data_IF_136898765659
#
_entry.id   IF_136898765659
#
_cell.length_a   1.000
_cell.length_b   1.000
_cell.length_c   1.000
_cell.angle_alpha   90.00
_cell.angle_beta   90.00
_cell.angle_gamma   90.00
#
_symmetry.space_group_name_H-M   'P 1'
#
loop_
_entity.id
_entity.type
_entity.pdbx_description
1 polymer ?
#
# COMPACT_ATOMS: atom_id res chain seq x y z
N UNK A 1 3.42 42.91 -55.00
CA UNK A 1 4.15 41.97 -54.09
C UNK A 1 4.91 42.69 -52.45
N UNK A 2 4.09 42.12 -51.93
CA UNK A 2 4.47 42.33 -50.10
C UNK A 2 4.38 41.84 -49.50
N UNK A 3 5.76 41.56 -48.93
CA UNK A 3 6.31 40.52 -48.25
C UNK A 3 5.51 40.78 -46.67
N UNK A 4 4.77 39.47 -46.33
CA UNK A 4 4.35 39.74 -44.74
C UNK A 4 4.49 38.28 -44.36
N UNK A 5 5.47 38.39 -43.59
CA UNK A 5 6.31 36.91 -43.13
C UNK A 5 7.17 37.66 -41.95
N UNK A 6 6.97 37.63 -40.77
CA UNK A 6 7.12 36.57 -39.60
C UNK A 6 6.51 36.86 -38.07
N UNK A 7 5.33 36.49 -38.36
CA UNK A 7 4.81 35.98 -36.99
C UNK A 7 4.24 34.61 -36.13
N UNK A 8 4.94 33.97 -37.23
CA UNK A 8 5.11 32.22 -36.85
C UNK A 8 6.18 31.60 -36.37
N UNK A 9 7.43 32.31 -35.49
CA UNK A 9 8.18 31.61 -35.00
C UNK A 9 8.40 31.53 -33.37
N UNK A 10 7.23 32.35 -32.74
CA UNK A 10 6.74 32.37 -31.71
C UNK A 10 6.18 31.45 -30.65
N UNK A 11 6.14 30.28 -31.56
CA UNK A 11 4.87 29.02 -30.89
C UNK A 11 5.67 28.04 -30.58
N UNK A 12 6.58 27.89 -30.50
CA UNK A 12 7.64 26.86 -30.07
C UNK A 12 8.44 26.84 -28.65
N UNK A 13 8.52 27.46 -28.36
CA UNK A 13 8.53 27.47 -26.80
C UNK A 13 8.09 27.51 -25.56
N UNK A 14 6.94 27.27 -25.41
CA UNK A 14 6.25 27.33 -24.28
C UNK A 14 4.89 25.61 -24.50
N UNK A 15 5.67 24.61 -23.89
CA UNK A 15 5.31 23.40 -24.22
C UNK A 15 6.14 22.43 -22.85
N UNK A 16 7.00 22.93 -22.23
CA UNK A 16 7.51 21.80 -20.67
C UNK A 16 6.16 22.24 -20.06
N UNK A 17 5.27 21.04 -19.78
CA UNK A 17 4.49 20.92 -18.99
C UNK A 17 4.52 20.50 -17.19
N UNK A 18 3.99 20.36 -16.46
CA UNK A 18 4.68 19.73 -15.42
C UNK A 18 5.68 18.55 -15.33
N UNK A 19 6.91 18.39 -15.40
CA UNK A 19 7.08 16.67 -15.33
C UNK A 19 6.74 16.43 -13.65
N UNK A 20 5.47 15.24 -14.72
CA UNK A 20 4.99 15.23 -13.30
C UNK A 20 5.78 14.06 -12.64
N UNK A 21 5.61 14.07 -11.02
CA UNK A 21 6.77 13.67 -10.16
C UNK A 21 6.49 11.65 -10.40
N UNK A 22 7.26 11.20 -10.14
CA UNK A 22 7.48 10.04 -10.25
C UNK A 22 6.64 9.24 -9.70
N UNK A 23 5.83 8.27 -9.16
CA UNK A 23 5.10 7.66 -7.82
C UNK A 23 6.45 7.10 -6.81
N UNK A 24 7.27 6.34 -8.09
CA UNK A 24 8.51 5.96 -6.92
C UNK A 24 9.61 6.91 -5.92
N UNK A 25 9.57 7.91 -6.75
CA UNK A 25 10.53 9.24 -6.22
C UNK A 25 10.01 9.89 -5.07
N UNK A 26 10.29 9.98 -3.72
CA UNK A 26 10.00 10.69 -2.65
C UNK A 26 10.80 11.90 -2.27
N UNK A 27 9.74 12.66 -3.00
CA UNK A 27 9.88 14.71 -2.81
C UNK A 27 9.39 15.02 -2.04
N UNK A 28 8.19 14.44 -1.28
CA UNK A 28 7.44 14.98 -0.02
C UNK A 28 6.65 13.86 0.94
N UNK A 29 6.14 14.14 1.68
CA UNK A 29 5.41 13.25 2.49
C UNK A 29 4.40 12.42 1.95
N UNK A 30 5.26 10.65 1.79
CA UNK A 30 4.48 9.60 1.40
C UNK A 30 4.43 8.58 2.32
N UNK A 31 2.72 8.09 2.01
CA UNK A 31 3.02 6.55 2.74
C UNK A 31 2.77 5.76 1.52
N UNK A 32 3.91 4.94 1.88
CA UNK A 32 4.48 3.56 0.45
C UNK A 32 3.84 2.94 1.20
N UNK A 33 3.42 2.18 2.25
CA UNK A 33 2.75 1.11 2.78
C UNK A 33 1.85 1.33 3.63
N UNK A 34 1.00 0.20 4.05
CA UNK A 34 -0.19 0.60 5.58
C UNK A 34 0.44 -1.57 5.73
N UNK A 35 0.92 -2.09 6.65
CA UNK A 35 0.95 -3.47 6.97
C UNK A 35 -0.30 -3.14 8.48
N UNK A 36 -0.72 -4.33 8.62
CA UNK A 36 -1.80 -4.74 9.12
C UNK A 36 -1.04 -5.76 9.95
N UNK A 37 -1.53 -5.60 11.39
CA UNK A 37 -1.73 -7.11 12.57
C UNK A 37 -2.54 -7.34 12.80
N UNK A 38 -3.83 -8.58 12.64
CA UNK A 38 -3.30 -9.75 11.67
C UNK A 38 -3.23 -8.63 10.48
N UNK A 39 -2.69 -9.30 9.26
CA UNK A 39 -2.77 -8.85 7.92
C UNK A 39 -4.38 -9.11 7.14
N UNK A 40 -5.38 -9.84 7.49
CA UNK A 40 -7.06 -10.08 7.58
C UNK A 40 -7.12 -10.04 8.67
N UNK A 41 -8.66 -9.53 8.94
CA UNK A 41 -9.46 -9.18 10.09
C UNK A 41 -10.40 -10.35 9.58
N UNK A 42 -9.66 -11.86 10.36
CA UNK A 42 -10.69 -13.03 10.48
C UNK A 42 -11.66 -13.09 11.67
N UNK A 43 -12.22 -13.54 11.29
CA UNK A 43 -14.15 -13.52 12.23
C UNK A 43 -14.06 -14.95 12.13
N UNK A 44 -14.70 -16.12 13.13
CA UNK A 44 -15.27 -17.36 13.20
C UNK A 44 -16.74 -16.40 13.84
N UNK A 45 -18.14 -17.15 13.06
CA UNK A 45 -19.45 -16.61 13.33
C UNK A 45 -19.94 -17.24 14.65
N UNK A 46 -19.02 -18.43 14.60
CA UNK A 46 -19.51 -19.55 15.55
C UNK A 46 -18.44 -19.67 17.26
N UNK A 47 -17.67 -18.55 17.14
CA UNK A 47 -16.97 -18.50 18.22
C UNK A 47 -17.53 -17.65 19.12
N UNK A 48 -17.21 -18.00 21.00
CA UNK A 48 -18.02 -17.53 21.61
C UNK A 48 -17.00 -16.24 21.90
N UNK A 49 -16.30 -15.81 21.50
CA UNK A 49 -15.49 -14.41 21.30
C UNK A 49 -14.76 -14.07 19.86
N UNK A 50 -14.78 -12.56 20.06
CA UNK A 50 -14.66 -11.47 18.96
C UNK A 50 -12.86 -11.98 18.76
N UNK A 51 -12.25 -11.83 17.68
CA UNK A 51 -10.88 -11.83 17.47
C UNK A 51 -10.42 -10.12 18.05
N UNK A 52 -9.09 -10.58 18.72
CA UNK A 52 -8.51 -9.54 19.11
C UNK A 52 -8.18 -8.30 18.07
N UNK A 53 -7.73 -7.02 18.73
CA UNK A 53 -7.88 -6.02 17.70
C UNK A 53 -6.82 -6.02 16.52
N UNK A 54 -7.54 -5.25 15.63
CA UNK A 54 -6.11 -5.53 14.07
C UNK A 54 -5.24 -3.88 14.53
N UNK A 55 -4.07 -3.95 14.59
CA UNK A 55 -3.24 -3.04 14.17
C UNK A 55 -3.04 -2.80 12.90
N UNK A 56 -2.57 -0.99 12.62
CA UNK A 56 -1.86 -0.21 11.32
C UNK A 56 -1.09 0.10 11.48
N UNK A 57 0.13 -0.41 10.88
CA UNK A 57 1.44 0.32 10.75
C UNK A 57 1.68 0.97 9.54
N UNK A 58 1.88 2.25 9.01
CA UNK A 58 2.28 2.89 8.10
C UNK A 58 4.25 3.09 8.03
N UNK A 59 4.03 2.73 6.64
CA UNK A 59 5.63 3.26 5.81
C UNK A 59 5.41 4.48 5.92
N UNK A 60 5.67 5.51 6.42
CA UNK A 60 5.74 6.78 5.91
C UNK A 60 7.12 7.07 5.70
N UNK A 61 7.42 7.81 5.22
CA UNK A 61 8.58 8.90 4.70
C UNK A 61 8.59 10.28 4.66
N UNK A 62 9.64 11.22 4.14
CA UNK A 62 9.65 11.83 3.56
C UNK A 62 11.09 12.06 3.39
N UNK A 63 11.82 13.19 2.09
CA UNK A 63 13.01 12.66 1.28
C UNK A 63 14.28 13.02 1.94
N UNK A 64 13.82 13.62 3.46
CA UNK A 64 14.85 13.85 4.50
C UNK A 64 14.95 13.24 5.87
N UNK A 65 14.05 12.36 5.35
CA UNK A 65 13.74 11.65 7.18
C UNK A 65 13.24 12.07 8.12
N UNK A 66 12.78 13.12 8.04
CA UNK A 66 11.96 13.67 9.44
C UNK A 66 10.89 12.92 9.93
N UNK A 67 10.38 12.89 11.06
CA UNK A 67 9.39 12.21 11.43
C UNK A 67 8.20 12.09 10.80
N UNK A 68 7.20 11.35 10.51
CA UNK A 68 6.00 11.77 10.11
C UNK A 68 4.74 10.91 11.25
N UNK A 69 3.61 11.93 11.10
CA UNK A 69 3.07 11.26 12.30
C UNK A 69 1.53 10.70 11.39
N UNK A 70 1.15 9.56 11.65
CA UNK A 70 -0.01 8.96 11.11
C UNK A 70 -1.09 8.61 12.08
N UNK A 71 -2.57 9.28 11.94
CA UNK A 71 -3.73 9.22 12.05
C UNK A 71 -4.70 8.38 11.20
N UNK A 72 -5.38 7.70 11.79
CA UNK A 72 -6.25 6.18 11.35
C UNK A 72 -7.94 6.94 11.40
N UNK A 73 -8.91 6.37 10.44
CA UNK A 73 -10.02 6.73 10.71
C UNK A 73 -10.70 5.89 10.03
N UNK A 74 -11.87 4.70 10.18
CA UNK A 74 -12.65 3.87 9.66
C UNK A 74 -13.70 5.00 8.88
N UNK A 75 -13.93 4.45 7.97
CA UNK A 75 -14.64 5.11 6.56
C UNK A 75 -16.10 4.98 7.14
N UNK A 76 -17.09 5.71 6.94
CA UNK A 76 -18.91 5.16 7.18
C UNK A 76 -19.25 4.94 5.50
N UNK A 77 -20.16 4.14 5.49
CA UNK A 77 -20.43 3.69 4.34
C UNK A 77 -21.56 4.65 3.64
N UNK A 78 -21.46 6.09 4.18
CA UNK A 78 -22.84 7.21 3.62
C UNK A 78 -22.00 7.52 2.34
N UNK A 79 -21.44 7.24 1.57
CA UNK A 79 -20.63 8.04 0.47
C UNK A 79 -20.14 7.09 0.01
N UNK A 80 -19.07 7.65 -1.79
CA UNK A 80 -17.96 7.02 -2.13
C UNK A 80 -17.01 6.85 -0.90
N UNK A 81 -16.11 5.96 -0.43
CA UNK A 81 -15.12 6.17 0.53
C UNK A 81 -14.30 6.70 0.09
N UNK A 82 -13.76 7.28 -0.86
CA UNK A 82 -12.97 7.88 -1.64
C UNK A 82 -12.90 9.22 -1.81
N UNK A 83 -14.15 9.74 -1.21
CA UNK A 83 -14.67 11.28 -1.72
C UNK A 83 -14.65 12.43 -0.56
N UNK A 84 -13.44 11.54 0.14
CA UNK A 84 -13.23 12.64 1.23
C UNK A 84 -11.71 11.67 2.25
N UNK A 85 -11.13 10.70 1.71
CA UNK A 85 -9.97 9.81 2.35
C UNK A 85 -9.25 10.16 3.72
N UNK A 86 -10.40 9.51 4.36
CA UNK A 86 -11.02 9.86 5.77
C UNK A 86 -9.87 10.11 6.87
N UNK A 87 -9.51 10.90 7.53
CA UNK A 87 -10.02 11.87 9.25
C UNK A 87 -10.16 12.86 8.85
N UNK A 88 -11.27 12.79 10.19
CA UNK A 88 -12.65 13.73 10.51
C UNK A 88 -13.76 13.09 11.12
N UNK A 89 -14.74 14.57 11.68
CA UNK A 89 -15.55 14.27 12.49
C UNK A 89 -16.58 13.53 12.91
N UNK A 90 -16.70 12.81 11.30
CA UNK A 90 -17.85 11.89 10.46
C UNK A 90 -18.01 10.26 11.14
N UNK A 91 -15.78 10.15 10.95
CA UNK A 91 -15.76 9.15 11.08
C UNK A 91 -15.32 8.76 12.16
N UNK A 92 -15.17 7.31 12.56
CA UNK A 92 -14.57 6.22 13.55
C UNK A 92 -13.25 6.74 13.49
N UNK A 93 -12.73 7.42 14.67
CA UNK A 93 -11.36 7.53 15.03
C UNK A 93 -10.56 6.11 15.65
N UNK A 94 -9.69 5.98 15.03
CA UNK A 94 -8.59 4.76 14.81
C UNK A 94 -7.39 5.23 15.89
N UNK A 95 -7.64 5.30 17.53
CA UNK A 95 -6.74 5.64 18.16
C UNK A 95 -5.41 4.70 17.97
N UNK A 96 -4.37 5.36 18.52
CA UNK A 96 -2.90 4.26 17.71
C UNK A 96 -2.91 3.29 16.78
N UNK A 97 -3.97 3.21 15.76
CA UNK A 97 -4.14 3.10 14.49
C UNK A 97 -4.75 1.12 15.03
N UNK A 98 -5.67 2.14 16.08
CA UNK A 98 -6.23 0.47 16.34
C UNK A 98 -7.61 0.00 16.05
N UNK A 99 -8.18 -1.13 15.41
CA UNK A 99 -9.45 -1.15 15.03
C UNK A 99 -9.96 -2.84 16.04
N UNK A 100 -11.10 -2.41 16.78
CA UNK A 100 -11.40 -3.36 17.66
C UNK A 100 -12.76 -3.90 17.00
N UNK A 101 -13.01 -4.64 17.19
CA UNK A 101 -14.71 -5.33 16.13
C UNK A 101 -15.26 -5.23 17.75
N UNK A 102 -14.39 -5.35 19.64
CA UNK A 102 -15.18 -4.95 20.53
C UNK A 102 -16.01 -3.64 20.72
N UNK A 103 -15.46 -2.22 19.87
CA UNK A 103 -15.98 -1.40 19.84
C UNK A 103 -17.43 -0.74 19.23
N UNK A 104 -18.01 -0.04 19.68
CA UNK A 104 -19.74 -0.26 19.29
C UNK A 104 -20.18 0.55 17.78
N UNK A 105 -18.60 1.78 18.06
CA UNK A 105 -18.76 2.65 16.77
C UNK A 105 -18.51 2.01 15.64
N UNK A 106 -17.09 1.22 16.04
CA UNK A 106 -16.73 0.26 15.01
C UNK A 106 -18.01 -1.06 14.40
N UNK A 107 -18.63 -1.46 15.58
CA UNK A 107 -19.75 -2.31 15.40
C UNK A 107 -21.13 -1.71 14.27
N UNK A 108 -21.29 -0.53 14.69
CA UNK A 108 -21.82 0.29 14.15
C UNK A 108 -21.76 0.55 12.66
N UNK A 109 -20.47 0.66 12.45
CA UNK A 109 -20.10 0.91 10.47
C UNK A 109 -19.58 -0.56 9.96
N UNK A 110 -19.96 -1.32 11.09
CA UNK A 110 -20.11 -2.63 10.15
C UNK A 110 -21.30 -3.27 9.85
N UNK A 111 -22.40 -2.85 10.96
CA UNK A 111 -23.88 -2.83 10.51
C UNK A 111 -24.16 -1.89 9.19
N UNK A 112 -23.55 -0.87 8.80
CA UNK A 112 -23.91 0.11 7.54
C UNK A 112 -23.20 -0.82 6.52
N UNK A 113 -21.73 -1.19 6.74
CA UNK A 113 -21.18 -1.96 5.63
C UNK A 113 -22.05 -3.29 4.79
N UNK A 114 -23.05 -3.91 5.75
CA UNK A 114 -23.65 -4.87 6.17
C UNK A 114 -25.03 -4.91 5.15
N UNK A 115 -25.76 -3.88 5.65
CA UNK A 115 -26.78 -2.88 5.04
C UNK A 115 -26.84 -3.13 3.25
N UNK A 116 -25.62 -1.90 3.20
CA UNK A 116 -25.06 -2.03 1.93
C UNK A 116 -24.52 -2.99 1.02
N UNK A 117 -24.07 -4.08 1.36
CA UNK A 117 -23.62 -5.43 0.94
C UNK A 117 -24.86 -6.47 0.59
N UNK A 118 -26.13 -6.17 1.26
CA UNK A 118 -27.08 -7.15 1.34
C UNK A 118 -28.74 -5.74 1.63
N UNK A 119 -28.92 -5.13 0.67
CA UNK A 119 -29.74 -4.33 0.77
C UNK A 119 -31.31 -4.97 1.02
N UNK A 120 -31.45 -6.31 1.96
CA UNK A 120 -32.36 -7.00 1.86
C UNK A 120 -32.46 -7.20 3.62
N UNK A 121 -31.32 -7.06 4.29
CA UNK A 121 -31.00 -7.77 5.80
C UNK A 121 -31.55 -6.56 6.73
N UNK A 122 -32.13 -7.19 7.87
CA UNK A 122 -32.73 -6.87 8.73
C UNK A 122 -31.91 -5.89 9.53
N UNK A 123 -31.84 -4.35 10.38
CA UNK A 123 -31.33 -3.46 10.84
C UNK A 123 -30.37 -4.08 11.96
N UNK A 124 -29.93 -5.57 11.88
CA UNK A 124 -29.73 -6.59 13.22
C UNK A 124 -28.66 -7.54 12.67
N UNK A 125 -27.17 -7.40 12.97
CA UNK A 125 -26.91 -8.64 12.99
C UNK A 125 -27.03 -9.90 13.36
N UNK A 126 -27.53 -10.72 12.23
CA UNK A 126 -28.13 -12.06 12.81
C UNK A 126 -27.02 -13.30 12.44
N UNK A 127 -25.86 -13.67 13.57
CA UNK A 127 -24.92 -14.61 13.08
C UNK A 127 -25.27 -15.95 12.04
N UNK A 128 -26.87 -15.94 12.30
CA UNK A 128 -27.73 -17.21 11.52
C UNK A 128 -27.98 -16.59 10.28
N UNK A 129 -28.16 -15.48 9.89
CA UNK A 129 -28.19 -15.05 8.62
C UNK A 129 -27.53 -15.53 7.44
N UNK A 130 -27.70 -16.82 6.82
CA UNK A 130 -27.30 -17.34 5.49
C UNK A 130 -26.66 -16.19 4.56
N UNK A 131 -27.33 -15.46 4.37
CA UNK A 131 -26.74 -14.12 3.52
C UNK A 131 -25.55 -13.18 4.12
N UNK A 132 -25.68 -13.17 5.48
CA UNK A 132 -24.25 -12.73 6.29
C UNK A 132 -23.38 -13.66 6.33
N UNK A 133 -23.48 -14.96 6.59
CA UNK A 133 -22.29 -16.13 6.10
C UNK A 133 -21.64 -16.25 5.47
N UNK A 134 -22.37 -15.60 4.09
CA UNK A 134 -22.19 -15.82 2.78
C UNK A 134 -21.21 -14.94 2.12
N UNK A 135 -21.83 -13.63 3.23
CA UNK A 135 -20.91 -12.38 2.50
C UNK A 135 -19.79 -12.39 3.47
N UNK A 136 -19.65 -12.98 4.37
CA UNK A 136 -18.38 -13.17 5.95
C UNK A 136 -17.41 -13.96 4.46
N UNK A 137 -18.43 -15.25 4.31
CA UNK A 137 -17.19 -16.15 3.27
C UNK A 137 -16.51 -15.60 2.63
N UNK A 138 -17.21 -14.49 1.75
CA UNK A 138 -16.51 -13.90 0.24
C UNK A 138 -15.48 -12.79 0.61
N UNK A 139 -16.05 -12.52 1.96
CA UNK A 139 -15.45 -10.87 2.19
C UNK A 139 -15.98 -9.48 2.77
N UNK A 140 -16.17 -9.00 3.66
CA UNK A 140 -16.44 -7.73 3.35
C UNK A 140 -15.68 -6.91 3.04
N UNK A 141 -15.55 -6.14 2.53
CA UNK A 141 -14.29 -4.57 2.39
C UNK A 141 -15.08 -3.64 3.08
N UNK A 142 -14.03 -2.99 4.10
CA UNK A 142 -14.09 -2.11 5.09
C UNK A 142 -12.91 -0.90 4.99
N UNK A 143 -12.72 0.56 5.02
CA UNK A 143 -12.16 0.88 4.40
C UNK A 143 -11.72 1.99 5.11
N UNK A 144 -10.24 2.16 5.34
CA UNK A 144 -9.25 2.32 6.53
C UNK A 144 -8.88 3.95 6.12
N UNK A 145 -9.22 5.29 6.38
CA UNK A 145 -8.59 6.18 5.64
C UNK A 145 -7.35 6.39 6.71
N UNK A 146 -6.63 7.13 5.77
CA UNK A 146 -4.85 8.07 6.91
C UNK A 146 -4.76 9.52 6.60
N UNK A 147 -4.16 9.53 7.44
CA UNK A 147 -3.31 11.13 7.19
C UNK A 147 -1.89 11.47 7.46
N UNK A 148 -1.11 11.36 6.88
CA UNK A 148 -0.16 10.99 7.09
C UNK A 148 0.68 12.95 7.59
N UNK A 149 1.38 13.34 8.28
CA UNK A 149 2.02 14.96 8.35
C UNK A 149 3.30 14.84 8.68
N UNK A 150 3.97 15.64 8.50
CA UNK A 150 5.43 15.89 8.94
C UNK A 150 4.96 17.08 10.19
N UNK A 151 4.07 17.91 10.23
CA UNK A 151 3.52 18.88 11.14
C UNK A 151 4.14 20.00 10.34
N UNK A 152 4.37 20.55 9.26
CA UNK A 152 4.60 21.61 9.08
C UNK A 152 3.37 22.13 8.46
N UNK A 153 2.63 21.56 8.29
CA UNK A 153 1.25 22.59 7.60
C UNK A 153 0.89 23.02 6.02
N UNK A 154 2.10 22.61 5.59
CA UNK A 154 2.22 22.31 3.70
C UNK A 154 0.90 21.49 3.32
N UNK A 155 1.04 21.63 2.20
CA UNK A 155 0.20 20.58 1.07
C UNK A 155 1.75 19.43 0.80
N UNK A 156 2.93 19.67 0.64
CA UNK A 156 3.71 18.74 0.66
C UNK A 156 4.26 17.83 1.59
N UNK A 157 3.54 18.39 3.28
CA UNK A 157 3.97 18.42 4.00
C UNK A 157 2.81 16.97 4.73
N UNK A 158 1.64 17.00 3.78
CA UNK A 158 0.72 15.79 4.51
C UNK A 158 -0.03 15.39 3.28
N UNK A 159 -0.12 13.65 3.58
CA UNK A 159 -0.91 12.96 2.23
C UNK A 159 -1.88 11.82 2.99
N UNK A 160 -2.65 11.90 1.99
CA UNK A 160 -4.23 11.47 2.66
C UNK A 160 -4.19 9.86 1.80
N UNK A 161 -4.62 8.95 2.76
CA UNK A 161 -4.98 7.87 1.73
C UNK A 161 -6.54 6.88 2.43
N UNK A 162 -6.63 6.30 1.73
CA UNK A 162 -7.54 5.01 1.65
C UNK A 162 -6.66 3.56 1.93
N UNK A 163 -6.82 2.91 2.85
CA UNK A 163 -6.79 1.42 2.68
C UNK A 163 -7.90 0.35 2.42
N UNK A 164 -7.56 -0.70 1.98
CA UNK A 164 -9.15 -1.63 1.89
C UNK A 164 -8.42 -2.63 3.31
N UNK A 165 -9.24 -3.39 3.74
CA UNK A 165 -8.76 -4.01 4.96
C UNK A 165 -10.52 -5.24 4.86
N UNK A 166 -10.01 -6.27 4.57
CA UNK A 166 -11.35 -7.31 4.92
C UNK A 166 -12.04 -8.34 5.95
N UNK A 167 -12.66 -7.82 6.22
CA UNK A 167 -13.65 -8.99 7.19
C UNK A 167 -14.15 -10.28 6.78
N UNK A 168 -13.19 -11.37 6.87
CA UNK A 168 -13.58 -12.51 6.59
C UNK A 168 -14.13 -13.92 7.39
N UNK A 169 -14.70 -14.47 7.29
CA UNK A 169 -14.98 -16.10 8.04
C UNK A 169 -14.20 -16.59 7.34
N UNK A 170 -12.80 -16.80 7.87
CA UNK A 170 -11.68 -18.14 7.27
C UNK A 170 -11.34 -18.91 8.53
N UNK A 171 -11.06 -20.07 8.35
CA UNK A 171 -9.92 -21.31 8.97
C UNK A 171 -8.39 -20.87 8.93
N UNK A 172 -8.18 -19.77 7.96
CA UNK A 172 -6.89 -19.97 7.39
C UNK A 172 -6.51 -18.54 6.79
N UNK A 173 -6.13 -17.88 7.99
CA UNK A 173 -6.29 -16.28 8.08
C UNK A 173 -5.03 -15.54 6.97
N UNK A 174 -5.31 -14.70 6.62
CA UNK A 174 -3.72 -14.50 5.37
C UNK A 174 -2.49 -14.16 6.55
N UNK A 175 -1.59 -13.97 6.02
CA UNK A 175 -0.24 -13.72 6.80
C UNK A 175 0.21 -12.36 5.86
N UNK A 176 1.14 -11.49 6.99
CA UNK A 176 1.76 -10.46 5.79
C UNK A 176 3.02 -10.88 5.29
N UNK A 177 3.58 -10.97 3.80
CA UNK A 177 4.78 -10.99 3.28
C UNK A 177 6.02 -10.72 3.87
N UNK A 178 7.07 -11.26 3.83
CA UNK A 178 8.36 -10.89 5.03
C UNK A 178 9.68 -10.69 3.76
N UNK A 179 9.98 -9.63 3.46
CA UNK A 179 11.11 -8.90 2.13
C UNK A 179 12.50 -9.30 3.26
N UNK A 180 13.04 -10.70 3.36
CA UNK A 180 14.11 -10.67 4.27
C UNK A 180 15.89 -10.09 3.16
N UNK A 181 15.72 -9.95 2.26
CA UNK A 181 16.34 -9.32 1.18
C UNK A 181 16.49 -8.16 0.05
N UNK A 182 17.01 -7.41 -0.47
CA UNK A 182 17.37 -6.87 -1.31
C UNK A 182 18.40 -7.27 -2.26
N UNK A 183 18.75 -8.71 -3.53
CA UNK A 183 19.81 -8.26 -4.26
C UNK A 183 20.05 -7.39 -5.41
N UNK A 184 21.19 -7.81 -5.36
CA UNK A 184 22.32 -6.63 -6.77
C UNK A 184 23.36 -7.39 -7.18
N UNK A 185 23.81 -7.83 -8.28
CA UNK A 185 24.10 -8.98 -9.18
C UNK A 185 24.55 -10.36 -7.96
N UNK A 186 23.27 -10.76 -7.66
CA UNK A 186 23.00 -11.60 -6.79
C UNK A 186 23.56 -12.41 -5.40
N UNK A 187 24.26 -10.61 -4.69
CA UNK A 187 24.31 -10.82 -3.86
C UNK A 187 23.86 -9.69 -2.50
N UNK A 188 23.78 -9.54 -1.39
CA UNK A 188 23.21 -8.47 -0.86
C UNK A 188 23.63 -7.59 -1.00
N UNK A 189 22.86 -6.58 -1.14
CA UNK A 189 22.54 -4.79 -1.72
C UNK A 189 23.14 -4.48 0.07
N UNK A 190 24.92 -4.34 0.12
CA UNK A 190 25.46 -3.52 1.03
C UNK A 190 25.91 -2.68 0.25
N UNK A 191 26.38 -2.08 -1.23
CA UNK A 191 27.31 -1.17 -1.67
C UNK A 191 28.95 -1.32 -1.61
N UNK A 192 29.38 0.03 -2.16
CA UNK A 192 28.76 0.86 -3.06
C UNK A 192 28.22 0.39 -4.31
N UNK A 193 26.91 0.98 -4.89
CA UNK A 193 26.62 1.10 -6.41
C UNK A 193 27.61 2.08 -6.80
N UNK A 194 27.60 1.86 -8.47
CA UNK A 194 28.36 2.70 -9.18
C UNK A 194 27.32 4.17 -10.13
N UNK A 195 28.58 4.97 -10.00
CA UNK A 195 27.36 6.27 -10.64
C UNK A 195 27.55 6.36 -12.18
N UNK A 196 25.74 6.65 -12.65
CA UNK A 196 25.37 6.68 -13.61
C UNK A 196 25.52 5.38 -14.67
N UNK A 197 25.00 4.30 -13.91
CA UNK A 197 24.85 3.24 -14.22
C UNK A 197 23.52 3.17 -14.03
N UNK A 198 22.49 2.04 -15.46
CA UNK A 198 21.32 1.38 -14.50
C UNK A 198 21.51 -0.11 -13.57
N UNK A 199 21.71 -0.56 -12.66
CA UNK A 199 21.54 -1.53 -12.00
C UNK A 199 20.04 -2.03 -11.81
N UNK A 200 20.27 -3.42 -11.30
CA UNK A 200 18.85 -4.05 -11.61
C UNK A 200 18.90 -5.18 -9.95
N UNK A 201 17.99 -4.58 -9.29
CA UNK A 201 17.49 -5.50 -8.17
C UNK A 201 16.58 -6.65 -8.04
N UNK A 202 16.81 -7.36 -6.72
CA UNK A 202 16.11 -8.75 -7.15
C UNK A 202 15.52 -8.80 -5.33
N UNK A 203 14.20 -8.36 -5.25
CA UNK A 203 13.50 -8.88 -3.92
C UNK A 203 13.59 -10.19 -3.00
N UNK A 204 14.14 -10.98 -2.39
CA UNK A 204 14.07 -11.73 -1.42
C UNK A 204 13.13 -12.09 -0.59
N UNK A 205 12.08 -12.74 -0.82
CA UNK A 205 11.38 -13.68 0.03
C UNK A 205 11.59 -14.68 1.61
N UNK A 206 11.29 -14.38 3.20
CA UNK A 206 11.60 -14.74 3.62
C UNK A 206 10.79 -16.13 3.73
N UNK A 207 10.85 -17.22 4.00
CA UNK A 207 10.23 -18.52 4.10
C UNK A 207 8.49 -18.39 4.62
N UNK A 208 7.40 -19.01 4.22
CA UNK A 208 6.49 -18.84 4.50
C UNK A 208 5.85 -17.36 3.81
N UNK A 209 6.43 -16.75 3.58
CA UNK A 209 5.97 -15.15 3.05
C UNK A 209 4.88 -15.57 1.82
N UNK A 210 5.19 -16.78 1.15
CA UNK A 210 4.23 -16.87 -0.38
C UNK A 210 3.16 -17.98 0.40
N UNK A 211 1.88 -17.69 0.65
CA UNK A 211 1.08 -18.80 0.98
C UNK A 211 0.18 -19.54 0.14
N UNK A 212 -0.11 -20.44 0.00
CA UNK A 212 -1.45 -21.13 -0.58
C UNK A 212 -2.49 -20.64 -0.47
N UNK A 213 -3.61 -19.80 -1.19
CA UNK A 213 -5.02 -20.09 -0.56
C UNK A 213 -5.87 -21.07 -1.83
N UNK A 214 -6.62 -21.55 -1.02
CA UNK A 214 -7.84 -22.40 -1.45
C UNK A 214 -8.56 -21.95 -2.23
N UNK A 215 -8.90 -21.87 -3.84
CA UNK A 215 -10.03 -21.77 -4.38
C UNK A 215 -10.77 -22.31 -4.62
N UNK A 216 -11.53 -22.14 -5.75
CA UNK A 216 -12.88 -23.04 -6.11
C UNK A 216 -12.03 -23.86 -7.44
N UNK A 217 -10.87 -23.26 -7.78
CA UNK A 217 -10.47 -24.03 -9.03
C UNK A 217 -9.12 -25.18 -8.18
N UNK A 218 -9.27 -24.90 -7.25
CA UNK A 218 -7.75 -25.53 -6.16
C UNK A 218 -6.65 -24.88 -6.05
N UNK A 219 -5.93 -25.20 -4.80
CA UNK A 219 -5.37 -24.42 -4.13
C UNK A 219 -4.33 -23.97 -4.89
N UNK A 220 -4.01 -22.41 -4.80
CA UNK A 220 -3.13 -21.77 -5.39
C UNK A 220 -2.25 -20.67 -4.92
N UNK A 221 -0.98 -20.91 -5.27
CA UNK A 221 -0.11 -19.45 -4.51
C UNK A 221 -0.35 -18.40 -5.13
N UNK A 222 -0.26 -17.54 -3.54
CA UNK A 222 -0.98 -16.28 -3.89
C UNK A 222 0.10 -14.97 -4.91
N UNK A 223 -0.42 -14.09 -5.32
CA UNK A 223 0.64 -13.10 -6.46
C UNK A 223 0.92 -11.80 -5.60
N UNK A 224 2.66 -12.10 -5.75
CA UNK A 224 3.11 -10.96 -5.09
C UNK A 224 3.20 -9.88 -6.27
N UNK A 225 3.01 -9.10 -6.08
CA UNK A 225 3.20 -7.39 -6.13
C UNK A 225 4.39 -6.80 -4.96
N UNK A 226 5.41 -6.22 -6.07
CA UNK A 226 6.01 -5.67 -5.56
C UNK A 226 6.28 -4.24 -6.09
N UNK A 227 6.53 -2.88 -5.09
CA UNK A 227 6.76 -1.48 -5.58
C UNK A 227 8.05 -1.04 -4.73
N UNK A 228 8.92 -0.41 -5.74
CA UNK A 228 10.14 -0.09 -5.58
C UNK A 228 10.28 1.51 -5.16
N UNK A 229 10.91 2.03 -4.05
CA UNK A 229 10.94 3.52 -4.03
C UNK A 229 12.39 3.83 -4.19
N UNK A 230 13.03 4.91 -3.86
CA UNK A 230 14.47 5.67 -3.95
C UNK A 230 14.23 6.95 -3.59
N UNK A 231 15.17 7.17 -2.39
CA UNK A 231 15.38 9.22 -2.51
C UNK A 231 16.78 9.13 -3.43
N UNK A 232 16.73 10.30 -3.16
CA UNK A 232 18.32 10.67 -4.00
C UNK A 232 18.11 11.11 -5.41
N UNK A 233 19.17 11.17 -6.47
CA UNK A 233 18.86 11.71 -7.70
C UNK A 233 18.94 11.15 -8.90
N UNK A 234 18.89 9.18 -8.55
CA UNK A 234 18.61 8.48 -8.99
C UNK A 234 17.07 7.71 -9.60
N UNK A 235 16.89 7.20 -10.21
CA UNK A 235 15.08 7.02 -11.12
C UNK A 235 15.04 5.58 -10.97
N UNK A 236 13.99 5.28 -10.27
CA UNK A 236 13.49 3.68 -10.52
C UNK A 236 12.79 3.66 -11.49
N UNK A 237 13.19 2.47 -12.65
CA UNK A 237 12.78 2.55 -14.20
C UNK A 237 10.94 1.72 -13.45
N UNK A 238 10.77 0.48 -12.94
CA UNK A 238 10.11 0.12 -12.91
C UNK A 238 9.53 -0.44 -11.73
N UNK A 239 8.68 1.07 -11.31
CA UNK A 239 8.17 1.21 -9.84
C UNK A 239 7.12 0.08 -9.70
N UNK A 240 7.13 -0.50 -10.70
CA UNK A 240 6.29 -2.35 -10.11
C UNK A 240 6.25 -3.22 -10.76
N UNK A 241 6.65 -4.64 -9.95
CA UNK A 241 6.73 -5.77 -10.63
C UNK A 241 6.10 -6.76 -9.48
N UNK A 242 6.24 -8.07 -10.50
CA UNK A 242 5.26 -8.66 -9.91
C UNK A 242 6.60 -10.45 -10.01
N UNK A 243 6.11 -11.19 -8.52
CA UNK A 243 6.88 -12.77 -8.86
C UNK A 243 6.06 -13.69 -9.87
N UNK A 244 7.31 -14.03 -10.67
CA UNK A 244 6.03 -15.52 -11.48
C UNK A 244 5.26 -16.06 -10.49
N UNK A 245 3.65 -16.65 -10.97
CA UNK A 245 3.04 -17.44 -10.07
C UNK A 245 2.53 -18.91 -11.11
N UNK A 246 2.38 -20.09 -10.96
CA UNK A 246 2.02 -21.05 -12.07
C UNK A 246 0.55 -20.56 -13.01
N UNK A 247 1.53 -20.80 -14.37
CA UNK A 247 1.12 -20.64 -15.75
C UNK A 247 1.14 -19.26 -16.11
N UNK A 248 1.47 -18.44 -15.36
CA UNK A 248 1.94 -16.79 -15.96
C UNK A 248 2.80 -15.85 -14.90
N UNK A 249 4.07 -15.98 -16.24
CA UNK A 249 5.14 -14.91 -16.63
C UNK A 249 5.09 -13.81 -15.83
N UNK A 250 5.94 -13.85 -14.69
CA UNK A 250 6.28 -12.73 -13.84
C UNK A 250 7.99 -12.00 -13.50
N UNK A 251 8.36 -10.99 -13.05
CA UNK A 251 9.38 -10.78 -12.94
C UNK A 251 9.35 -10.00 -11.90
N UNK A 252 10.39 -10.52 -10.60
CA UNK A 252 9.88 -9.89 -9.51
C UNK A 252 11.54 -8.69 -9.36
N UNK A 253 12.01 -8.32 -10.44
CA UNK A 253 13.07 -7.41 -10.47
C UNK A 253 12.63 -5.83 -10.66
N UNK A 254 13.48 -5.00 -10.35
CA UNK A 254 13.52 -3.50 -10.52
C UNK A 254 14.39 -3.40 -11.24
N UNK A 255 14.79 -2.43 -12.20
CA UNK A 255 15.67 -1.30 -13.00
C UNK A 255 15.84 0.19 -12.13
N UNK A 256 17.10 0.29 -11.72
CA UNK A 256 17.52 1.92 -11.13
C UNK A 256 18.64 2.52 -11.43
N UNK A 257 18.45 3.82 -12.72
CA UNK A 257 19.26 4.00 -12.65
C UNK A 257 20.27 5.31 -11.80
N UNK A 258 21.32 4.57 -11.11
CA UNK A 258 22.35 5.03 -10.23
C UNK A 258 22.80 6.92 -10.32
N UNK A 259 22.72 7.41 -9.26
CA UNK A 259 22.93 8.97 -9.34
C UNK A 259 24.03 9.64 -10.39
N UNK A 260 23.96 10.40 -10.64
CA UNK A 260 25.33 10.63 -11.40
C UNK A 260 26.65 11.68 -10.48
N UNK A 261 26.04 11.70 -9.32
CA UNK A 261 27.15 12.08 -8.04
C UNK A 261 26.86 10.94 -7.31
N UNK A 262 28.27 10.75 -6.10
CA UNK A 262 28.15 10.51 -5.25
C UNK A 262 27.01 10.75 -3.83
N UNK A 263 26.31 9.78 -3.64
CA UNK A 263 24.97 9.95 -2.48
C UNK A 263 24.78 9.14 -1.74
N UNK A 264 24.36 9.26 -0.80
CA UNK A 264 23.80 8.10 0.03
C UNK A 264 21.97 7.65 -0.24
N UNK A 265 21.58 7.13 -0.85
CA UNK A 265 20.61 6.59 -1.20
C UNK A 265 19.80 5.56 -0.18
N UNK A 266 18.35 5.33 0.49
CA UNK A 266 17.82 4.71 1.07
C UNK A 266 16.66 4.36 0.07
N UNK A 267 16.68 2.70 -0.06
CA UNK A 267 15.80 1.41 -1.11
C UNK A 267 15.02 1.38 0.07
N UNK A 268 13.79 1.13 -0.69
CA UNK A 268 12.29 0.54 0.44
C UNK A 268 11.88 -0.45 -1.35
N UNK A 269 11.74 -1.31 -0.89
CA UNK A 269 10.42 -2.80 -1.28
C UNK A 269 9.60 -3.30 -0.67
N UNK A 270 8.22 -2.58 -1.18
CA UNK A 270 7.48 -3.46 -0.60
C UNK A 270 6.63 -4.25 -1.26
N UNK A 271 6.80 -5.61 -0.44
CA UNK A 271 6.06 -6.35 -1.32
C UNK A 271 4.13 -6.41 -1.00
N UNK A 272 3.58 -6.87 -1.49
CA UNK A 272 1.79 -7.39 -1.18
C UNK A 272 1.28 -8.41 -1.81
N UNK A 273 0.84 -9.18 -1.11
CA UNK A 273 0.21 -10.53 -2.03
C UNK A 273 -1.59 -10.73 -2.43
N UNK A 274 -1.70 -9.35 -2.47
CA UNK A 274 -3.23 -8.93 -3.09
C UNK A 274 -4.55 -9.49 -2.39
N UNK A 275 -4.32 -10.36 -1.20
CA UNK A 275 -5.22 -10.23 -0.13
C UNK A 275 -5.25 -9.66 1.24
N UNK A 276 -4.38 -9.13 0.83
CA UNK A 276 -4.16 -7.50 2.10
C UNK A 276 -2.92 -7.86 3.23
N UNK A 277 -2.01 -8.80 2.92
CA UNK A 277 -0.79 -9.36 3.42
C UNK A 277 -0.05 -7.75 2.96
N UNK A 278 0.80 -7.02 3.69
CA UNK A 278 1.98 -5.94 3.47
C UNK A 278 2.80 -6.62 4.44
N UNK A 279 4.31 -6.34 3.89
CA UNK A 279 5.17 -5.88 4.40
C UNK A 279 6.60 -4.90 3.30
N UNK A 280 7.84 -4.70 4.12
CA UNK A 280 8.39 -4.28 3.25
C UNK A 280 9.84 -4.50 4.08
N UNK A 281 10.88 -4.00 2.89
CA UNK A 281 12.25 -3.76 3.26
C UNK A 281 12.98 -2.48 3.52
N UNK A 282 13.71 -2.00 3.82
CA UNK A 282 14.79 -0.63 3.93
C UNK A 282 15.86 -0.94 3.82
N UNK A 283 16.54 -0.52 2.68
CA UNK A 283 18.30 -0.49 2.84
C UNK A 283 18.55 0.70 2.56
N UNK A 284 19.52 1.16 3.29
CA UNK A 284 20.48 2.18 2.85
C UNK A 284 22.11 2.11 2.40
N UNK A 285 22.44 2.66 1.10
CA UNK A 285 23.61 2.33 0.62
C UNK A 285 24.23 3.57 -0.36
N UNK A 286 25.71 3.59 -0.37
CA UNK A 286 26.79 4.90 -1.27
C UNK A 286 26.32 4.84 -2.41
N UNK A 287 25.53 5.65 -2.90
CA UNK A 287 26.54 5.13 -4.42
C UNK A 287 27.57 6.42 -5.04
N UNK A 288 28.62 5.61 -5.28
CA UNK A 288 30.12 6.17 -5.73
C UNK A 288 31.00 5.60 -4.78
N UNK A 289 32.13 6.67 -5.29
CA UNK A 289 33.25 5.17 -4.21
C UNK A 289 33.29 5.62 -3.18
#
# INVERSE_FOLDING_TARGET
MRPILPALVALLLAGCGPDFELQSEIRRVRVLAIQTEPAELAVDPDAPALPGPMTFNALAVTPDARPVTVRYALCRFTGNPYDGRCPGDTDVPLPDGTLSLADEDIQAVLLEALAAGNPGGGGTLDPEDPALREALLRGIPLFVGYEATDGSGTPEGTERGVRRVTLRATATPNQNPVVSDILWDGAPLTGPLPVSREVTFTPVLAEGSVETEETEEGPRAEPLFFSWFATGDGEVKEFRSQAPVEGRPGDPTSAYDTPATPQRVTFWVVARDGRGGVGWLRRDVDVGP
#
